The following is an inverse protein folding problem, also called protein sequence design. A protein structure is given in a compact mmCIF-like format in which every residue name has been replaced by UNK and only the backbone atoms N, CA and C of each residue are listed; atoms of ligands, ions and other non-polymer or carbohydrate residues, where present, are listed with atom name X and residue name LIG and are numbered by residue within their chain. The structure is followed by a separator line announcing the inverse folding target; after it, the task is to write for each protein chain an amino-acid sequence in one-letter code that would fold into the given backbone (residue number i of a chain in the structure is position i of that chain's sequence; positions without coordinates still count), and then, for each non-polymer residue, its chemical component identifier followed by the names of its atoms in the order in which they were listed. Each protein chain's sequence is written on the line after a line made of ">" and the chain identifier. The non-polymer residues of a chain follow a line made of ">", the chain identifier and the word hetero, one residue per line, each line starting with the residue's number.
data_IF_443292076876
#
_entry.id   IF_443292076876
#
_cell.length_a   1.000
_cell.length_b   1.000
_cell.length_c   1.000
_cell.angle_alpha   90.00
_cell.angle_beta   90.00
_cell.angle_gamma   90.00
#
_symmetry.space_group_name_H-M   'P 1'
#
loop_
_entity.id
_entity.type
_entity.pdbx_description
1 polymer ?
#
# COMPACT_ATOMS: atom_id res chain seq x y z
N UNK A 1 16.32 19.90 1.39
CA UNK A 1 16.40 18.75 0.49
C UNK A 1 14.77 18.41 0.31
N UNK A 2 14.32 17.30 -0.76
CA UNK A 2 13.26 17.27 -1.32
C UNK A 2 12.62 15.92 -0.41
N UNK A 3 11.60 15.73 -0.29
CA UNK A 3 11.01 14.04 0.40
C UNK A 3 9.62 14.12 -0.23
N UNK A 4 9.54 12.68 -0.13
CA UNK A 4 7.85 12.47 -0.91
C UNK A 4 7.36 11.47 0.63
N UNK A 5 6.52 12.03 1.23
CA UNK A 5 5.75 11.35 2.45
C UNK A 5 4.21 10.64 1.34
N UNK A 6 4.23 9.30 1.36
CA UNK A 6 2.48 8.83 1.35
C UNK A 6 1.81 7.62 1.90
N UNK A 7 0.67 7.78 2.20
CA UNK A 7 -0.18 7.19 2.86
C UNK A 7 -1.74 6.99 1.97
N UNK A 8 -1.19 5.89 0.89
CA UNK A 8 -2.22 5.62 0.00
C UNK A 8 -2.64 3.85 -0.17
N UNK A 9 -3.67 3.45 -1.10
CA UNK A 9 -3.92 2.55 -1.28
C UNK A 9 -5.10 1.44 -0.70
N UNK A 10 -5.57 2.25 -0.20
CA UNK A 10 -7.29 2.10 1.34
C UNK A 10 -8.00 1.55 -0.13
N UNK A 11 -8.46 2.34 -1.31
CA UNK A 11 -9.36 1.77 -1.95
C UNK A 11 -9.03 0.82 -3.15
N UNK A 12 -7.82 0.53 -3.05
CA UNK A 12 -6.99 -0.08 -4.22
C UNK A 12 -7.49 -1.99 -4.38
N UNK A 13 -7.99 -2.24 -3.10
CA UNK A 13 -8.18 -3.98 -3.18
C UNK A 13 -9.66 -4.17 -3.36
N UNK A 14 -10.12 -3.27 -4.60
CA UNK A 14 -11.05 -3.57 -5.50
C UNK A 14 -11.03 -4.46 -7.06
N UNK A 15 -11.57 -4.59 -7.88
CA UNK A 15 -11.03 -5.02 -9.31
C UNK A 15 -10.88 -4.37 -10.14
N UNK A 16 -9.86 -5.03 -11.20
CA UNK A 16 -9.29 -3.88 -12.29
C UNK A 16 -9.53 -4.23 -13.06
N UNK A 17 -10.05 -2.85 -14.07
CA UNK A 17 -10.60 -2.87 -15.62
C UNK A 17 -9.22 -2.29 -16.40
N UNK A 18 -8.99 -3.39 -17.06
CA UNK A 18 -7.92 -3.07 -18.35
C UNK A 18 -8.37 -3.53 -19.83
N UNK A 19 -8.25 -2.78 -20.97
CA UNK A 19 -8.55 -2.81 -21.97
C UNK A 19 -10.20 -3.56 -22.06
N UNK A 20 -11.32 -2.89 -21.47
CA UNK A 20 -12.63 -3.37 -21.45
C UNK A 20 -12.80 -4.85 -20.37
N UNK A 21 -11.73 -5.61 -19.96
CA UNK A 21 -11.78 -6.95 -19.12
C UNK A 21 -11.79 -6.13 -17.87
N UNK A 22 -12.53 -7.26 -17.09
CA UNK A 22 -12.57 -6.88 -15.80
C UNK A 22 -11.96 -8.18 -15.33
N UNK A 23 -11.06 -7.78 -14.11
CA UNK A 23 -10.09 -8.77 -13.48
C UNK A 23 -10.29 -8.69 -11.75
N UNK A 24 -11.09 -9.68 -11.34
CA UNK A 24 -11.51 -9.76 -9.68
C UNK A 24 -10.31 -9.42 -9.18
N UNK A 25 -10.54 -8.45 -7.90
CA UNK A 25 -9.68 -8.66 -6.87
C UNK A 25 -8.67 -10.27 -6.35
N UNK A 26 -7.73 -10.34 -6.08
CA UNK A 26 -7.20 -11.26 -5.44
C UNK A 26 -6.89 -12.90 -6.77
N UNK A 27 -7.41 -12.42 -7.64
CA UNK A 27 -6.85 -13.01 -8.82
C UNK A 27 -5.49 -13.00 -9.15
N UNK A 28 -4.56 -14.18 -9.58
CA UNK A 28 -3.18 -14.22 -9.97
C UNK A 28 -2.94 -13.20 -10.66
N UNK A 29 -3.62 -12.89 -11.83
CA UNK A 29 -3.74 -11.50 -12.72
C UNK A 29 -3.76 -10.09 -11.99
N UNK A 30 -4.59 -10.36 -11.12
CA UNK A 30 -5.06 -9.14 -10.22
C UNK A 30 -3.56 -8.60 -9.57
N UNK A 31 -3.24 -9.78 -8.95
CA UNK A 31 -1.93 -9.61 -7.97
C UNK A 31 -0.82 -9.07 -9.09
N UNK A 32 -0.78 -9.60 -10.11
CA UNK A 32 1.12 -9.51 -10.92
C UNK A 32 0.46 -7.80 -11.55
N UNK A 33 -0.79 -7.15 -12.21
CA UNK A 33 -1.24 -5.80 -12.29
C UNK A 33 -1.02 -5.14 -11.62
N UNK A 34 -1.37 -5.50 -10.51
CA UNK A 34 -1.29 -4.06 -9.34
C UNK A 34 0.32 -4.52 -8.57
N UNK A 35 0.66 -5.30 -8.55
CA UNK A 35 2.66 -5.14 -8.49
C UNK A 35 2.90 -4.27 -8.96
N UNK A 36 2.53 -4.18 -10.47
CA UNK A 36 3.54 -3.19 -12.06
C UNK A 36 3.01 -1.96 -11.52
N UNK A 37 1.37 -1.96 -11.23
CA UNK A 37 1.18 -0.19 -10.63
C UNK A 37 1.86 -0.13 -9.56
N UNK A 38 1.92 -0.78 -8.68
CA UNK A 38 2.92 -0.02 -7.27
C UNK A 38 4.21 -0.19 -7.73
N UNK A 39 4.61 -0.52 -8.47
CA UNK A 39 6.40 -0.91 -8.86
C UNK A 39 6.71 0.68 -9.77
N UNK A 40 5.60 0.91 -10.61
CA UNK A 40 5.53 2.10 -11.47
C UNK A 40 5.49 3.24 -10.92
N UNK A 41 4.60 3.30 -9.81
CA UNK A 41 4.44 4.68 -8.46
C UNK A 41 5.61 4.72 -8.15
N UNK A 42 5.98 3.95 -7.13
CA UNK A 42 7.41 3.44 -6.78
C UNK A 42 8.74 3.97 -7.57
N UNK A 43 8.72 3.74 -8.73
CA UNK A 43 9.81 3.99 -9.66
C UNK A 43 10.13 5.36 -9.93
N UNK A 44 8.82 6.05 -10.28
CA UNK A 44 8.62 7.35 -10.43
C UNK A 44 9.05 8.37 -9.66
N UNK A 45 8.70 7.66 -8.33
CA UNK A 45 9.01 9.01 -6.85
C UNK A 45 10.87 8.59 -7.08
N UNK A 46 11.46 7.42 -6.91
CA UNK A 46 12.98 6.68 -7.05
C UNK A 46 13.53 7.71 -8.07
N UNK A 47 12.85 7.56 -9.20
CA UNK A 47 13.97 8.72 -10.54
C UNK A 47 14.23 10.20 -10.15
N UNK A 48 13.42 10.58 -9.64
CA UNK A 48 13.62 11.88 -9.36
C UNK A 48 14.69 12.00 -8.40
N UNK A 49 15.69 11.26 -7.95
CA UNK A 49 16.69 10.97 -6.79
C UNK A 49 16.04 11.79 -5.55
N UNK A 50 14.66 11.67 -4.96
CA UNK A 50 13.91 11.82 -4.12
C UNK A 50 13.73 11.31 -3.34
N UNK A 51 14.31 11.28 -1.86
CA UNK A 51 13.91 10.14 -0.47
C UNK A 51 12.65 9.80 -0.75
N UNK A 52 11.45 8.69 -0.74
CA UNK A 52 10.37 8.74 -0.63
C UNK A 52 9.70 7.87 0.56
N UNK A 53 9.00 8.16 1.52
CA UNK A 53 8.43 7.25 2.59
C UNK A 53 6.96 6.62 2.16
N UNK A 54 6.97 5.22 1.97
CA UNK A 54 5.43 4.91 2.05
C UNK A 54 4.69 4.55 2.98
N UNK A 55 3.83 5.24 3.70
CA UNK A 55 3.78 4.81 5.11
C UNK A 55 2.38 3.68 5.03
N UNK A 56 2.27 3.01 5.78
CA UNK A 56 1.32 1.70 6.09
C UNK A 56 0.10 2.06 6.19
N UNK A 57 -0.75 1.52 6.72
CA UNK A 57 -2.23 1.92 6.61
C UNK A 57 -2.98 1.17 7.78
N UNK A 58 -3.47 2.05 8.85
CA UNK A 58 -4.09 1.45 10.21
C UNK A 58 -4.78 -0.15 9.43
N UNK A 59 -4.82 -0.43 10.65
CA UNK A 59 -6.02 -1.72 11.04
C UNK A 59 -7.55 -1.35 10.54
N UNK A 60 -8.44 -1.79 9.29
CA UNK A 60 -9.64 -1.85 9.33
C UNK A 60 -11.03 -1.77 10.45
N UNK A 61 -11.47 -1.18 10.41
CA UNK A 61 -13.13 -1.39 11.31
C UNK A 61 -13.85 -3.02 10.64
N UNK A 62 -13.31 -3.32 9.49
CA UNK A 62 -14.47 -4.13 9.06
C UNK A 62 -13.25 -5.18 8.82
N UNK A 63 -13.77 -6.80 9.24
CA UNK A 63 -12.76 -7.71 8.91
C UNK A 63 -12.45 -7.62 7.38
N UNK A 64 -13.37 -7.95 6.27
CA UNK A 64 -13.08 -7.81 5.21
C UNK A 64 -12.22 -7.21 4.76
N UNK A 65 -12.16 -5.67 4.65
CA UNK A 65 -11.56 -4.77 4.55
C UNK A 65 -9.99 -4.61 5.21
N UNK A 66 -9.86 -5.08 6.60
CA UNK A 66 -8.64 -5.61 6.92
C UNK A 66 -7.99 -6.91 6.30
N UNK A 67 -8.62 -7.43 6.15
CA UNK A 67 -7.81 -8.39 5.11
C UNK A 67 -7.37 -8.39 4.33
N UNK A 68 -8.13 -7.26 3.36
CA UNK A 68 -7.68 -6.65 1.83
C UNK A 68 -6.72 -5.65 2.36
N UNK A 69 -6.56 -4.79 3.45
CA UNK A 69 -5.37 -3.82 3.80
C UNK A 69 -3.94 -4.52 3.97
N UNK A 70 -3.95 -5.87 4.97
CA UNK A 70 -2.74 -6.47 5.56
C UNK A 70 -2.24 -7.51 3.72
N UNK A 71 -3.11 -7.43 2.89
CA UNK A 71 -2.52 -7.57 2.02
C UNK A 71 -1.97 -6.76 0.88
N UNK A 72 -2.37 -6.07 0.66
CA UNK A 72 -1.87 -4.59 -0.21
C UNK A 72 -0.54 -3.77 0.96
N UNK A 73 -0.90 -3.47 1.93
CA UNK A 73 0.40 -3.45 2.96
C UNK A 73 2.13 -4.58 2.76
N UNK A 74 1.69 -5.61 2.83
CA UNK A 74 2.41 -6.87 1.75
C UNK A 74 3.58 -6.15 0.68
N UNK A 75 1.78 -5.95 -0.39
CA UNK A 75 3.04 -5.52 -1.95
C UNK A 75 3.98 -3.89 -1.36
N UNK A 76 3.10 -3.26 -1.17
CA UNK A 76 3.55 -1.90 -0.50
C UNK A 76 5.07 -1.92 0.19
N UNK A 77 5.32 -3.16 0.86
CA UNK A 77 6.45 -3.10 1.63
C UNK A 77 7.41 -3.70 0.45
N UNK A 78 6.98 -4.96 0.21
CA UNK A 78 8.29 -5.50 -0.97
C UNK A 78 8.41 -5.01 -2.03
N UNK A 79 7.29 -3.89 -2.87
CA UNK A 79 7.75 -3.02 -4.08
C UNK A 79 8.55 -1.78 -3.34
N UNK A 80 8.09 -1.14 -2.55
CA UNK A 80 9.25 0.03 -2.04
C UNK A 80 10.87 -0.64 -1.55
N UNK A 81 10.94 -1.99 -0.83
CA UNK A 81 12.48 -2.63 -0.88
C UNK A 81 12.94 -2.22 -2.14
N UNK A 82 12.29 -2.49 -3.17
CA UNK A 82 13.45 -2.36 -4.65
C UNK A 82 14.16 -1.39 -4.86
N UNK A 83 13.87 -0.07 -4.05
CA UNK A 83 14.60 1.40 -4.53
C UNK A 83 15.42 1.78 -3.15
N UNK A 84 16.74 2.11 -3.29
CA UNK A 84 17.17 2.53 -2.07
C UNK A 84 17.26 3.26 -1.85
N UNK A 85 16.69 4.76 -2.51
CA UNK A 85 15.70 5.55 -1.81
C UNK A 85 14.57 5.03 -1.26
N UNK A 86 13.44 4.10 -1.44
CA UNK A 86 12.26 4.23 -0.95
C UNK A 86 12.91 3.48 0.30
N UNK A 87 11.32 3.95 1.09
CA UNK A 87 11.34 3.20 2.73
C UNK A 87 9.83 2.90 3.08
N UNK A 88 9.02 1.40 2.87
CA UNK A 88 7.71 1.15 3.73
C UNK A 88 8.06 1.58 5.54
N UNK A 89 7.23 2.14 5.70
CA UNK A 89 7.24 2.38 7.42
C UNK A 89 5.73 2.19 8.09
N UNK A 90 5.61 0.66 8.49
CA UNK A 90 4.24 0.61 9.16
C UNK A 90 4.29 1.23 10.30
N UNK A 91 2.69 1.73 9.95
CA UNK A 91 1.87 2.42 11.05
C UNK A 91 1.19 1.86 11.39
N UNK A 92 0.70 0.55 11.93
CA UNK A 92 -0.19 -0.03 12.22
C UNK A 92 -0.24 -0.12 13.82
N UNK A 93 1.15 0.10 14.11
CA UNK A 93 0.74 -0.23 16.15
C UNK A 93 1.00 1.09 16.52
N UNK A 94 1.25 2.27 15.63
CA UNK A 94 0.97 4.31 16.01
C UNK A 94 -0.57 4.45 15.61
N UNK A 95 -0.91 4.05 14.78
CA UNK A 95 -2.28 4.55 13.89
C UNK A 95 -3.51 3.39 14.32
N UNK A 96 -3.35 2.00 14.57
CA UNK A 96 -4.20 1.72 15.03
C UNK A 96 -4.18 0.95 16.94
N UNK A 97 -5.26 0.33 17.49
CA UNK A 97 -5.17 0.58 19.04
C UNK A 97 -4.26 -0.33 19.88
N UNK A 98 -2.95 0.40 19.65
CA UNK A 98 -1.63 -0.12 20.26
C UNK A 98 -1.40 -1.78 19.87
N UNK A 99 -2.28 -2.81 19.38
CA UNK A 99 -2.42 -4.46 19.27
C UNK A 99 -2.21 -4.68 17.80
N UNK A 100 -2.21 -3.97 17.02
CA UNK A 100 -3.20 -3.65 15.67
C UNK A 100 -4.09 -3.81 15.35
N UNK A 101 -5.34 -3.55 15.93
CA UNK A 101 -6.47 -3.55 15.65
C UNK A 101 -7.18 -2.12 15.22
N UNK A 102 -8.33 -2.14 14.84
CA UNK A 102 -9.03 -0.72 14.66
C UNK A 102 -9.54 0.16 15.85
N UNK A 103 -8.86 1.00 15.69
CA UNK A 103 -9.19 2.14 16.74
C UNK A 103 -10.08 3.37 16.07
N UNK A 104 -11.03 3.97 17.29
CA UNK A 104 -12.07 4.34 16.19
C UNK A 104 -11.73 6.12 16.33
N UNK A 105 -10.56 6.71 17.45
CA UNK A 105 -9.48 7.57 17.51
C UNK A 105 -8.47 7.06 18.90
N UNK A 106 -7.07 8.14 18.66
CA UNK A 106 -6.17 8.15 19.40
C UNK A 106 -6.16 9.39 20.41
N UNK A 107 -6.04 9.47 21.82
CA UNK A 107 -5.44 10.48 22.06
C UNK A 107 -4.12 10.74 22.43
#
# INVERSE_FOLDING_TARGET
>A
YHLIVLMIGANDGQGIRINGKDISYGSDAWREVYRGKVNAFASMMSSNSVRFYWLGMPAMLSPFFDKKMKNLTKVFEEETARFKNGKFIPTIDILSNGAGKYAEYKL
#
